data_IF_757585757674
#
_entry.id   IF_757585757674
#
_cell.length_a   1.000
_cell.length_b   1.000
_cell.length_c   1.000
_cell.angle_alpha   90.00
_cell.angle_beta   90.00
_cell.angle_gamma   90.00
#
_symmetry.space_group_name_H-M   'P 1'
#
loop_
_entity.id
_entity.type
_entity.pdbx_description
1 polymer ?
#
# COMPACT_ATOMS: atom_id res chain seq x y z
N UNK A 1 20.44 12.00 10.58
CA UNK A 1 21.41 13.02 10.34
C UNK A 1 20.97 13.97 9.26
N UNK A 2 21.66 15.52 9.59
CA UNK A 2 20.95 16.39 8.80
C UNK A 2 22.38 16.87 8.07
N UNK A 3 22.35 16.80 6.71
CA UNK A 3 23.25 16.85 5.67
C UNK A 3 22.99 18.68 5.03
N UNK A 4 23.69 19.41 4.84
CA UNK A 4 23.63 20.28 4.02
C UNK A 4 24.79 20.00 3.01
N UNK A 5 23.85 19.96 1.43
CA UNK A 5 24.51 19.40 0.00
C UNK A 5 25.46 20.45 -0.31
N UNK A 6 25.41 21.80 0.06
CA UNK A 6 26.51 22.49 -0.38
C UNK A 6 27.48 22.55 -0.15
N UNK A 7 27.31 22.29 1.62
CA UNK A 7 28.38 22.70 2.14
C UNK A 7 29.00 21.28 2.42
N UNK A 8 28.46 20.32 2.19
CA UNK A 8 28.83 18.54 3.16
C UNK A 8 28.86 18.70 4.47
N UNK A 9 28.69 19.44 5.18
CA UNK A 9 28.17 20.08 6.64
C UNK A 9 27.18 18.65 7.01
N UNK A 10 27.69 17.61 8.21
CA UNK A 10 26.75 16.95 8.72
C UNK A 10 26.50 17.11 10.42
N UNK A 11 24.97 17.67 10.36
CA UNK A 11 24.81 17.14 12.07
C UNK A 11 23.92 15.72 12.26
N UNK A 12 24.32 15.46 13.76
CA UNK A 12 23.50 14.16 14.16
C UNK A 12 22.64 14.41 15.39
N UNK A 13 21.93 14.46 14.70
CA UNK A 13 20.55 14.37 15.75
C UNK A 13 20.41 12.95 16.19
N UNK A 14 19.89 13.12 17.90
CA UNK A 14 19.85 12.01 18.84
C UNK A 14 18.85 11.98 19.46
N UNK A 15 17.74 11.41 19.09
CA UNK A 15 16.30 11.16 20.27
C UNK A 15 15.95 9.92 20.98
N UNK A 16 15.69 10.18 21.99
CA UNK A 16 15.37 9.21 23.03
C UNK A 16 14.09 8.32 22.44
N UNK A 17 14.62 7.41 21.90
CA UNK A 17 13.66 6.18 20.74
C UNK A 17 13.86 5.24 20.09
N UNK A 18 13.27 4.16 20.58
CA UNK A 18 13.78 2.85 20.01
C UNK A 18 14.16 2.31 18.83
N UNK A 19 13.47 3.34 17.99
CA UNK A 19 13.54 3.45 16.30
C UNK A 19 13.23 4.71 15.64
N UNK A 20 13.81 5.38 14.67
CA UNK A 20 13.08 6.22 13.62
C UNK A 20 12.79 5.91 12.24
N UNK A 21 12.06 6.38 11.46
CA UNK A 21 12.05 5.59 10.51
C UNK A 21 12.01 6.70 9.30
N UNK A 22 10.57 7.15 8.46
CA UNK A 22 10.64 8.06 7.42
C UNK A 22 10.18 9.31 8.36
N UNK A 23 10.71 10.31 7.74
CA UNK A 23 10.54 11.54 7.97
C UNK A 23 10.26 12.56 7.00
N UNK A 24 9.52 13.69 7.33
CA UNK A 24 9.24 14.48 6.02
C UNK A 24 9.76 15.93 6.57
N UNK A 25 9.88 17.18 6.10
CA UNK A 25 10.48 18.48 5.96
C UNK A 25 8.84 19.18 6.51
N UNK A 26 8.94 20.56 6.63
CA UNK A 26 7.59 21.39 7.27
C UNK A 26 8.11 22.06 5.48
N UNK A 27 7.64 23.02 5.05
CA UNK A 27 7.43 23.61 4.20
C UNK A 27 8.31 24.80 4.20
N UNK A 28 7.98 25.83 5.77
CA UNK A 28 9.37 26.26 5.96
C UNK A 28 10.93 25.94 6.13
N UNK A 29 10.54 24.58 6.50
CA UNK A 29 11.88 24.08 6.86
C UNK A 29 12.46 24.15 8.48
N UNK A 30 11.38 24.74 9.38
CA UNK A 30 11.63 25.03 10.83
C UNK A 30 11.53 23.87 11.57
N UNK A 31 10.93 23.02 10.93
CA UNK A 31 10.29 21.57 12.00
C UNK A 31 10.64 20.06 10.65
N UNK A 32 10.60 19.33 11.71
CA UNK A 32 10.71 18.12 10.77
C UNK A 32 9.21 17.12 11.89
N UNK A 33 8.59 16.41 10.79
CA UNK A 33 7.86 15.86 11.51
C UNK A 33 8.74 14.21 11.15
N UNK A 34 8.79 12.99 11.85
CA UNK A 34 9.33 11.55 11.98
C UNK A 34 8.37 10.97 12.17
N UNK A 35 8.16 9.40 12.21
CA UNK A 35 7.80 8.14 12.68
C UNK A 35 9.03 8.01 14.15
N UNK A 36 8.48 7.97 15.00
CA UNK A 36 9.31 7.16 16.29
C UNK A 36 8.64 5.87 16.97
N UNK A 37 9.99 5.12 17.29
CA UNK A 37 9.19 4.20 17.92
C UNK A 37 9.68 3.85 19.66
N UNK A 38 8.85 4.10 20.45
CA UNK A 38 8.54 4.03 22.20
C UNK A 38 8.05 2.69 22.39
N UNK A 39 8.52 1.48 22.60
CA UNK A 39 8.23 0.31 23.20
C UNK A 39 7.36 -0.67 22.13
N UNK A 40 5.84 -0.75 21.80
CA UNK A 40 5.04 -1.34 21.52
C UNK A 40 4.44 -0.74 20.05
N UNK A 41 4.08 0.86 20.24
CA UNK A 41 3.69 1.36 18.62
C UNK A 41 4.66 2.57 17.91
N UNK A 42 4.90 2.74 16.99
CA UNK A 42 4.95 3.64 16.37
C UNK A 42 4.53 5.29 16.38
N UNK A 43 4.84 6.51 16.70
CA UNK A 43 3.92 7.47 16.50
C UNK A 43 4.49 8.17 16.12
N UNK A 44 4.01 9.44 15.38
CA UNK A 44 4.28 10.82 15.00
C UNK A 44 5.03 11.11 15.66
N UNK A 45 6.13 12.31 15.68
CA UNK A 45 6.88 13.28 16.57
C UNK A 45 7.45 14.17 15.46
N UNK A 46 7.11 15.75 15.84
CA UNK A 46 7.93 16.51 15.60
C UNK A 46 8.93 17.64 16.45
N UNK A 47 9.97 17.47 15.50
CA UNK A 47 10.83 18.44 16.07
C UNK A 47 11.38 19.56 15.71
N UNK A 48 11.00 20.35 16.28
CA UNK A 48 11.71 21.90 16.57
C UNK A 48 13.35 22.29 16.11
N UNK A 49 13.52 22.61 14.58
CA UNK A 49 14.72 22.87 14.88
C UNK A 49 15.34 24.10 15.30
N UNK A 50 14.54 24.95 15.73
CA UNK A 50 15.48 26.27 16.24
C UNK A 50 14.97 26.32 17.97
N UNK A 51 14.43 25.12 18.41
CA UNK A 51 14.51 24.70 19.82
C UNK A 51 15.00 23.51 20.52
N UNK A 52 15.72 23.10 19.28
CA UNK A 52 15.90 21.79 19.18
C UNK A 52 15.23 20.30 20.48
N UNK A 53 14.19 21.24 20.33
CA UNK A 53 13.15 19.52 21.17
C UNK A 53 11.98 19.14 19.98
N UNK A 54 11.37 18.28 20.47
CA UNK A 54 10.85 17.18 20.03
C UNK A 54 9.10 16.87 20.86
N UNK A 55 8.17 16.61 20.25
CA UNK A 55 7.19 16.28 21.08
C UNK A 55 6.38 15.09 19.76
N UNK A 56 5.63 14.62 20.84
CA UNK A 56 4.71 13.24 20.31
C UNK A 56 3.33 13.69 19.79
N UNK A 57 3.49 13.74 18.83
CA UNK A 57 2.11 14.05 18.38
C UNK A 57 0.70 13.44 18.56
N UNK A 58 1.23 11.61 18.14
CA UNK A 58 -0.14 10.70 18.11
C UNK A 58 -0.31 9.84 19.89
N UNK A 59 0.89 9.95 20.18
CA UNK A 59 1.20 8.99 21.60
C UNK A 59 -0.10 8.16 21.97
N UNK A 60 -0.33 7.25 21.53
CA UNK A 60 -1.58 6.33 21.69
C UNK A 60 -0.99 4.89 21.87
N UNK A 61 -2.16 4.07 21.52
CA UNK A 61 -1.57 2.33 21.57
C UNK A 61 -1.53 1.87 19.99
N UNK A 62 -1.61 2.77 19.04
CA UNK A 62 -1.91 2.60 17.39
C UNK A 62 -0.47 2.97 16.67
N UNK A 63 -0.27 2.29 15.66
CA UNK A 63 0.92 2.16 14.85
C UNK A 63 0.54 3.37 14.09
N UNK A 64 1.74 4.24 14.00
CA UNK A 64 1.23 5.70 13.21
C UNK A 64 2.63 5.67 12.08
N UNK A 65 2.57 5.94 10.57
CA UNK A 65 3.33 5.83 9.84
C UNK A 65 3.60 7.13 8.70
N UNK A 66 4.61 6.86 7.77
CA UNK A 66 4.37 7.93 6.08
C UNK A 66 3.90 9.24 6.67
N UNK A 67 4.70 10.22 7.65
CA UNK A 67 4.03 11.33 7.75
C UNK A 67 4.23 12.31 6.86
N UNK A 68 3.55 12.89 6.43
CA UNK A 68 3.94 13.99 5.35
C UNK A 68 3.10 15.72 5.45
N UNK A 69 3.89 16.57 5.35
CA UNK A 69 3.24 17.82 5.59
C UNK A 69 2.70 18.59 4.39
N UNK A 70 1.73 19.03 4.68
CA UNK A 70 1.06 19.60 3.80
C UNK A 70 1.53 20.77 3.05
N UNK A 71 1.35 21.46 1.71
CA UNK A 71 2.64 22.24 1.16
C UNK A 71 2.25 24.03 1.79
N UNK A 72 1.29 23.96 2.69
CA UNK A 72 1.15 25.17 3.17
C UNK A 72 1.22 25.37 4.79
N UNK A 73 1.73 23.62 5.12
CA UNK A 73 2.32 23.54 6.35
C UNK A 73 0.79 23.55 7.56
N UNK A 74 -0.03 23.97 7.32
CA UNK A 74 -1.03 23.89 8.49
C UNK A 74 -1.51 22.56 9.03
N UNK A 75 -0.92 21.42 7.84
CA UNK A 75 -1.73 19.73 8.07
C UNK A 75 -0.63 18.46 8.21
N UNK A 76 -0.44 17.74 8.60
CA UNK A 76 0.37 16.24 8.35
C UNK A 76 -0.25 15.39 7.94
N UNK A 77 -0.36 15.05 6.93
CA UNK A 77 -1.19 13.49 6.69
C UNK A 77 -0.37 12.32 7.26
N UNK A 78 -0.97 11.38 7.49
CA UNK A 78 -0.10 10.66 7.66
C UNK A 78 -0.96 8.80 7.95
N UNK A 79 -0.73 7.76 7.63
CA UNK A 79 -1.11 6.28 7.89
C UNK A 79 -1.69 5.85 9.63
N UNK A 80 -2.43 5.13 9.64
CA UNK A 80 -2.88 4.87 11.05
C UNK A 80 -3.37 3.47 11.02
N UNK A 81 -3.75 2.67 12.02
CA UNK A 81 -4.25 1.81 12.56
C UNK A 81 -5.75 1.82 12.97
N UNK A 82 -5.22 3.09 13.45
CA UNK A 82 -6.80 3.40 15.01
C UNK A 82 -7.80 3.44 14.50
N UNK A 83 -8.47 3.16 13.33
CA UNK A 83 -9.71 2.95 12.82
C UNK A 83 -10.31 4.23 13.28
N UNK A 84 -11.75 3.52 14.24
CA UNK A 84 -12.59 5.23 14.63
C UNK A 84 -12.05 5.68 16.09
N UNK A 85 -10.87 5.41 16.66
CA UNK A 85 -10.66 5.47 17.91
C UNK A 85 -9.85 7.38 17.24
N UNK A 86 -10.01 7.87 16.90
CA UNK A 86 -9.68 9.10 16.38
C UNK A 86 -9.60 10.25 17.63
N UNK A 87 -10.08 10.25 18.51
CA UNK A 87 -10.10 11.48 19.49
C UNK A 87 -9.37 10.88 20.60
N UNK A 88 -8.29 11.80 20.51
CA UNK A 88 -7.64 11.68 22.50
C UNK A 88 -8.91 12.94 23.17
N UNK A 89 -9.60 12.14 23.88
CA UNK A 89 -10.23 12.68 25.04
C UNK A 89 -8.97 11.91 26.18
N UNK A 90 -8.85 13.34 26.97
CA UNK A 90 -8.09 13.09 27.93
C UNK A 90 -8.31 11.91 28.93
N UNK A 91 -9.74 11.95 28.82
CA UNK A 91 -10.64 11.01 29.00
C UNK A 91 -11.11 9.13 28.89
N UNK A 92 -10.53 9.24 27.85
CA UNK A 92 -10.84 8.01 26.57
C UNK A 92 -9.50 6.82 27.43
N UNK A 93 -10.68 6.47 28.25
CA UNK A 93 -10.38 4.68 29.41
C UNK A 93 -9.41 3.98 28.27
N UNK A 94 -8.67 3.72 28.10
CA UNK A 94 -7.92 2.74 27.11
C UNK A 94 -8.26 1.58 27.66
N UNK A 95 -8.52 0.93 28.34
CA UNK A 95 -8.85 0.00 28.97
C UNK A 95 -10.06 -0.63 28.84
N UNK A 96 -11.23 0.69 27.69
CA UNK A 96 -12.44 -0.05 27.87
C UNK A 96 -11.81 -0.71 25.95
N UNK A 97 -10.66 -0.20 25.54
CA UNK A 97 -10.78 -1.03 23.78
C UNK A 97 -10.11 -2.81 24.20
N UNK A 98 -11.11 -3.46 23.14
CA UNK A 98 -10.51 -4.58 23.05
C UNK A 98 -10.03 -4.80 21.93
N UNK A 99 -8.42 -5.01 22.46
CA UNK A 99 -7.21 -5.16 21.94
C UNK A 99 -7.41 -6.52 21.04
N UNK A 100 -8.22 -7.31 21.05
CA UNK A 100 -8.34 -8.71 20.57
C UNK A 100 -9.22 -8.36 19.16
N UNK A 101 -10.01 -7.38 19.41
CA UNK A 101 -11.32 -7.23 18.21
C UNK A 101 -11.03 -6.38 17.09
N UNK A 102 -9.99 -4.99 17.76
CA UNK A 102 -9.70 -3.99 17.03
C UNK A 102 -8.70 -4.72 15.60
N UNK A 103 -9.45 -4.55 14.77
CA UNK A 103 -8.42 -4.74 12.92
C UNK A 103 -7.01 -3.82 12.83
N UNK A 104 -6.19 -4.18 13.37
CA UNK A 104 -5.02 -3.76 13.30
C UNK A 104 -4.27 -4.31 11.70
N UNK A 105 -4.88 -4.50 11.12
CA UNK A 105 -4.16 -4.93 9.62
C UNK A 105 -4.63 -3.87 9.00
N UNK A 106 -5.62 -3.05 9.14
CA UNK A 106 -6.65 -1.93 8.81
C UNK A 106 -5.47 -0.57 8.60
N UNK A 107 -5.39 0.20 7.21
CA UNK A 107 -4.71 1.00 7.36
C UNK A 107 -5.42 2.13 6.77
N UNK A 108 -5.27 3.30 7.60
CA UNK A 108 -6.84 4.27 7.13
C UNK A 108 -5.30 5.64 7.00
N UNK A 109 -5.47 7.04 5.68
CA UNK A 109 -5.12 8.10 6.30
C UNK A 109 -5.78 9.37 7.14
N UNK A 110 -4.95 9.71 7.80
CA UNK A 110 -5.19 10.40 9.10
C UNK A 110 -4.39 12.24 8.74
N UNK A 111 -5.60 12.65 8.78
CA UNK A 111 -4.88 14.49 8.87
C UNK A 111 -4.90 15.30 10.32
N UNK A 112 -3.94 15.64 10.53
CA UNK A 112 -3.58 16.69 11.69
C UNK A 112 -3.19 17.54 11.12
N UNK A 113 -3.99 18.76 12.47
CA UNK A 113 -3.56 20.05 12.47
C UNK A 113 -2.48 20.67 13.61
N UNK A 114 -1.75 21.13 12.74
CA UNK A 114 -0.61 21.32 13.42
C UNK A 114 -0.37 22.48 14.98
N UNK A 115 -1.42 23.36 14.12
CA UNK A 115 -2.32 24.71 15.58
C UNK A 115 -3.10 23.86 16.70
N UNK A 116 -4.15 23.08 15.67
CA UNK A 116 -5.68 22.85 17.00
C UNK A 116 -4.74 21.11 17.78
N UNK A 117 -3.47 21.14 17.17
CA UNK A 117 -4.05 18.91 16.91
C UNK A 117 -4.72 18.21 16.85
N UNK A 118 -5.85 18.79 16.16
CA UNK A 118 -7.34 18.03 16.02
C UNK A 118 -6.78 17.11 14.78
N UNK A 119 -7.22 16.06 14.88
CA UNK A 119 -6.77 14.65 13.88
C UNK A 119 -8.24 14.27 13.10
N UNK A 120 -8.53 14.10 12.22
CA UNK A 120 -9.18 13.66 11.36
C UNK A 120 -9.29 12.82 10.51
N UNK A 121 -9.72 11.55 10.50
CA UNK A 121 -9.73 10.23 9.42
C UNK A 121 -10.14 10.64 8.41
N UNK A 122 -9.54 10.30 7.06
CA UNK A 122 -9.76 10.78 5.65
C UNK A 122 -10.46 10.10 4.60
N UNK A 123 -9.55 8.73 4.80
CA UNK A 123 -10.14 7.39 3.96
C UNK A 123 -11.09 6.74 5.55
N UNK A 124 -11.86 6.64 5.10
CA UNK A 124 -12.79 5.22 5.87
C UNK A 124 -13.40 4.24 5.06
N UNK A 125 -12.22 3.72 4.20
CA UNK A 125 -12.88 2.32 3.42
C UNK A 125 -12.43 0.89 3.96
N UNK A 126 -13.00 0.13 3.38
CA UNK A 126 -12.53 -1.71 3.85
C UNK A 126 -11.19 -2.02 3.28
N UNK A 127 -9.93 -1.14 2.45
CA UNK A 127 -9.28 -0.94 2.01
C UNK A 127 -8.09 -0.01 2.66
N UNK A 128 -6.81 -0.80 2.42
CA UNK A 128 -5.60 -0.37 2.85
C UNK A 128 -5.19 0.86 2.36
N UNK A 129 -4.93 2.26 2.51
CA UNK A 129 -4.39 3.56 1.93
C UNK A 129 -3.40 3.58 2.55
N UNK A 130 -1.81 3.69 1.90
CA UNK A 130 -0.58 4.36 1.93
C UNK A 130 -0.16 5.27 1.41
N UNK A 131 1.52 5.87 2.08
CA UNK A 131 1.92 6.56 0.42
C UNK A 131 1.11 8.04 0.49
N UNK A 132 0.68 8.74 1.57
CA UNK A 132 0.17 10.13 1.07
C UNK A 132 0.94 10.91 0.69
N UNK A 133 0.61 12.00 -0.19
CA UNK A 133 1.28 13.24 -1.05
C UNK A 133 0.56 14.00 -0.83
N UNK A 134 0.94 15.16 -0.39
CA UNK A 134 -0.24 16.64 -1.08
C UNK A 134 0.09 17.02 -2.38
N UNK A 135 -0.56 16.95 -3.04
CA UNK A 135 -0.48 18.38 -4.42
C UNK A 135 -0.19 19.89 -3.59
N UNK A 136 0.64 20.83 -4.51
CA UNK A 136 0.88 21.87 -4.09
C UNK A 136 0.14 23.17 -4.32
N UNK A 137 -0.46 22.69 -5.63
CA UNK A 137 -1.21 23.67 -6.25
C UNK A 137 -2.59 23.68 -6.10
N UNK A 138 -3.40 22.19 -5.59
CA UNK A 138 -4.57 21.68 -5.54
C UNK A 138 -5.06 21.05 -4.22
N UNK A 139 -6.06 21.51 -3.68
CA UNK A 139 -6.63 20.51 -2.16
C UNK A 139 -6.52 19.46 -2.78
N UNK A 140 -5.66 18.35 -2.96
CA UNK A 140 -5.78 17.26 -3.73
C UNK A 140 -4.67 16.14 -2.92
N UNK A 141 -4.86 15.09 -2.13
CA UNK A 141 -4.19 14.21 -1.73
C UNK A 141 -4.37 12.89 -2.86
N UNK A 142 -3.04 12.27 -3.00
CA UNK A 142 -2.43 11.27 -3.89
C UNK A 142 -2.46 10.05 -2.66
N UNK A 143 -2.24 9.06 -2.96
CA UNK A 143 -2.04 8.13 -1.96
C UNK A 143 -2.02 6.66 -2.93
N UNK A 144 -1.64 5.83 -2.29
CA UNK A 144 -2.16 4.05 -2.90
C UNK A 144 -2.99 3.28 -2.06
N UNK A 145 -3.67 2.89 -2.87
CA UNK A 145 -4.87 2.18 -1.93
C UNK A 145 -5.01 0.69 -3.18
N UNK A 146 -5.36 -0.34 -2.36
CA UNK A 146 -5.51 -1.83 -2.49
C UNK A 146 -7.00 -2.18 -2.98
N UNK A 147 -7.46 -1.23 -2.72
CA UNK A 147 -9.80 -1.31 -3.04
C UNK A 147 -9.56 -2.05 -4.21
N UNK A 148 -8.43 -2.67 -5.52
CA UNK A 148 -8.91 -3.45 -6.88
C UNK A 148 -8.36 -4.46 -6.15
N UNK A 149 -7.76 -4.66 -4.88
CA UNK A 149 -6.65 -5.62 -4.70
C UNK A 149 -4.98 -5.75 -4.92
N UNK A 150 -4.65 -4.68 -5.72
CA UNK A 150 -3.53 -4.27 -5.84
C UNK A 150 -3.02 -2.64 -5.74
N UNK A 151 -2.30 -2.69 -4.92
CA UNK A 151 -1.88 -0.70 -4.44
C UNK A 151 -1.79 0.22 -5.88
N UNK A 152 -2.61 0.64 -5.98
CA UNK A 152 -2.97 1.84 -7.14
C UNK A 152 -3.04 3.35 -6.58
N UNK A 153 -1.92 3.99 -7.58
CA UNK A 153 -2.59 5.36 -7.27
C UNK A 153 -3.93 6.19 -7.39
N UNK A 154 -4.54 6.77 -6.64
CA UNK A 154 -5.81 7.15 -6.09
C UNK A 154 -5.26 9.00 -6.15
N UNK A 155 -6.10 9.69 -6.74
CA UNK A 155 -6.27 11.13 -6.26
C UNK A 155 -7.51 11.49 -5.55
N UNK A 156 -7.64 11.82 -4.28
CA UNK A 156 -8.63 12.59 -3.59
C UNK A 156 -8.77 13.88 -3.55
N UNK A 157 -10.20 15.01 -3.94
CA UNK A 157 -9.77 15.71 -3.62
C UNK A 157 -10.80 16.17 -2.17
N UNK A 158 -10.08 17.14 -1.41
CA UNK A 158 -10.53 17.56 0.12
C UNK A 158 -10.89 19.03 -0.36
N UNK A 159 -12.25 19.21 -0.03
CA UNK A 159 -13.25 18.38 1.13
C UNK A 159 -14.36 17.42 0.21
N UNK A 160 -14.30 18.03 -0.79
CA UNK A 160 -15.66 17.04 -1.91
C UNK A 160 -15.37 16.07 -1.66
N UNK A 161 -14.51 15.29 -1.12
CA UNK A 161 -14.85 13.46 -0.82
C UNK A 161 -14.96 12.87 -2.05
N UNK A 162 -13.82 13.86 -3.33
CA UNK A 162 -14.60 12.50 -4.99
C UNK A 162 -12.72 11.93 -4.84
N UNK A 163 -12.62 10.88 -5.06
CA UNK A 163 -12.00 9.57 -4.86
C UNK A 163 -11.63 9.58 -6.67
N UNK A 164 -10.27 9.48 -7.12
CA UNK A 164 -10.64 9.09 -8.47
C UNK A 164 -9.02 7.70 -8.58
N UNK A 165 -9.47 6.99 -9.57
CA UNK A 165 -8.09 6.03 -9.70
C UNK A 165 -7.39 6.98 -10.84
N UNK A 166 -5.98 6.65 -10.55
CA UNK A 166 -5.47 7.30 -12.24
C UNK A 166 -4.79 6.37 -12.54
N UNK A 167 -3.90 5.18 -12.00
CA UNK A 167 -3.49 3.94 -12.18
C UNK A 167 -3.69 2.78 -12.32
N UNK A 168 -3.51 2.03 -12.90
CA UNK A 168 -3.70 0.16 -13.36
C UNK A 168 -2.70 -0.21 -13.63
N UNK A 169 -2.09 -1.03 -12.37
CA UNK A 169 -0.70 -1.80 -12.97
C UNK A 169 -0.71 -2.83 -11.91
N UNK A 170 -0.70 -4.33 -12.40
CA UNK A 170 -0.58 -5.75 -11.70
C UNK A 170 0.33 -5.69 -10.49
N UNK A 171 1.35 -5.34 -11.04
CA UNK A 171 2.64 -5.20 -9.55
C UNK A 171 2.68 -4.96 -8.34
N UNK A 172 1.82 -3.08 -8.31
CA UNK A 172 1.31 -2.50 -7.27
C UNK A 172 2.70 -1.21 -7.34
N UNK A 173 1.95 -0.31 -6.68
CA UNK A 173 2.69 1.22 -6.96
C UNK A 173 3.25 1.48 -5.17
N UNK A 174 4.02 2.07 -5.01
CA UNK A 174 4.51 2.22 -3.26
C UNK A 174 5.49 3.39 -3.15
N UNK A 175 5.59 4.22 -2.65
CA UNK A 175 6.37 5.45 -2.35
C UNK A 175 6.37 6.44 -3.01
N UNK A 176 5.47 7.29 -2.87
CA UNK A 176 5.15 8.24 -3.84
C UNK A 176 6.14 9.63 -3.61
N UNK A 177 6.54 10.31 -4.45
CA UNK A 177 6.84 11.67 -4.24
C UNK A 177 6.46 12.67 -5.68
N UNK A 178 5.98 13.55 -5.09
CA UNK A 178 5.19 14.62 -5.77
C UNK A 178 6.63 15.76 -6.07
N UNK A 179 6.68 16.42 -7.47
CA UNK A 179 7.06 17.63 -7.75
C UNK A 179 6.89 18.74 -7.52
N UNK A 180 7.54 19.90 -6.84
CA UNK A 180 6.59 21.22 -6.21
C UNK A 180 5.90 21.69 -7.33
N UNK A 181 6.14 21.25 -8.57
CA UNK A 181 5.23 22.01 -9.65
C UNK A 181 4.22 21.54 -10.21
N UNK A 182 4.10 19.88 -9.40
CA UNK A 182 2.91 19.24 -9.50
C UNK A 182 2.86 18.38 -11.08
N UNK A 183 3.68 18.25 -11.75
CA UNK A 183 3.99 17.99 -12.96
C UNK A 183 4.70 16.61 -12.97
N UNK A 184 5.60 15.94 -11.98
CA UNK A 184 5.47 14.50 -12.22
C UNK A 184 5.46 13.63 -10.86
N UNK A 185 5.13 12.81 -10.67
CA UNK A 185 4.96 12.06 -9.85
C UNK A 185 5.77 10.69 -9.87
N UNK A 186 6.86 10.74 -9.20
CA UNK A 186 7.84 9.31 -8.75
C UNK A 186 6.73 8.56 -7.99
N UNK A 187 7.10 7.66 -8.35
CA UNK A 187 7.02 6.37 -7.32
C UNK A 187 7.72 4.90 -7.68
N UNK A 188 8.09 4.20 -6.83
CA UNK A 188 8.49 2.77 -6.47
C UNK A 188 7.40 1.74 -7.70
N UNK A 189 8.15 0.77 -8.86
CA UNK A 189 6.86 -0.04 -8.95
C UNK A 189 8.25 -1.24 -9.15
N UNK A 190 6.93 -3.19 -9.17
CA UNK A 190 7.85 -4.09 -9.52
C UNK A 190 7.54 -4.50 -10.73
N UNK A 191 8.48 -5.01 -11.81
CA UNK A 191 8.77 -4.78 -12.74
C UNK A 191 9.68 -5.97 -13.73
N UNK A 192 9.11 -7.17 -14.76
CA UNK A 192 10.84 -7.68 -14.82
C UNK A 192 10.96 -8.82 -13.74
N UNK A 193 10.92 -8.94 -12.66
CA UNK A 193 11.82 -9.65 -11.07
C UNK A 193 12.39 -8.73 -10.45
N UNK A 194 12.01 -7.32 -10.59
CA UNK A 194 12.81 -6.27 -9.89
C UNK A 194 12.41 -5.14 -9.39
N UNK A 195 12.50 -4.54 -8.46
CA UNK A 195 11.75 -2.71 -8.06
C UNK A 195 12.47 -1.57 -8.73
N UNK A 196 11.71 -0.96 -9.10
CA UNK A 196 12.32 0.19 -9.99
C UNK A 196 11.96 1.64 -9.62
N UNK A 197 12.49 2.91 -9.91
CA UNK A 197 11.48 4.33 -10.32
C UNK A 197 10.95 4.36 -11.41
N UNK A 198 9.79 5.01 -11.14
CA UNK A 198 8.80 5.52 -12.82
C UNK A 198 8.34 6.56 -12.26
N UNK A 199 7.70 7.46 -13.44
CA UNK A 199 7.53 8.77 -13.20
C UNK A 199 5.89 8.87 -13.91
N UNK A 200 5.01 9.49 -13.53
CA UNK A 200 3.91 9.69 -14.08
C UNK A 200 3.86 11.18 -14.45
N UNK A 201 4.21 11.74 -15.54
CA UNK A 201 3.50 13.08 -16.33
C UNK A 201 2.59 13.32 -15.77
N UNK A 202 2.38 14.60 -15.35
CA UNK A 202 1.23 15.49 -15.14
C UNK A 202 -0.44 14.62 -14.43
N UNK A 203 0.01 14.21 -12.98
CA UNK A 203 -0.80 13.24 -12.47
C UNK A 203 -2.18 13.84 -12.38
N UNK A 204 -2.09 15.34 -12.13
CA UNK A 204 -3.70 16.14 -11.84
C UNK A 204 -4.43 15.96 -12.90
N UNK A 205 -4.14 15.77 -14.12
CA UNK A 205 -4.44 15.88 -15.47
C UNK A 205 -4.25 14.63 -16.08
N UNK A 206 -4.03 13.44 -15.36
CA UNK A 206 -4.07 12.33 -16.10
C UNK A 206 -5.47 11.52 -15.90
N UNK A 207 -5.65 10.80 -16.92
CA UNK A 207 -6.98 9.76 -17.28
C UNK A 207 -7.56 9.19 -16.15
N UNK A 208 -8.66 9.46 -15.64
CA UNK A 208 -9.08 7.99 -14.78
C UNK A 208 -9.49 6.98 -15.28
N UNK A 209 -9.33 6.34 -14.68
CA UNK A 209 -9.28 4.45 -14.61
C UNK A 209 -10.48 4.03 -14.21
N UNK A 210 -11.84 4.06 -14.84
CA UNK A 210 -12.91 2.92 -14.03
C UNK A 210 -12.50 1.42 -14.13
N UNK A 211 -12.18 1.01 -13.57
CA UNK A 211 -11.70 -0.47 -13.14
C UNK A 211 -12.58 -1.28 -13.12
N UNK A 212 -13.11 -2.33 -13.42
CA UNK A 212 -13.80 -3.49 -13.42
C UNK A 212 -13.48 -4.56 -12.15
N UNK A 213 -14.33 -5.13 -11.47
CA UNK A 213 -13.85 -5.76 -10.25
C UNK A 213 -13.35 -7.39 -11.50
N UNK A 214 -11.99 -7.67 -10.28
CA UNK A 214 -11.56 -8.78 -10.95
C UNK A 214 -12.07 -9.92 -10.22
N UNK A 215 -12.52 -11.20 -10.97
CA UNK A 215 -13.08 -12.27 -11.25
C UNK A 215 -12.73 -13.23 -9.52
N UNK A 216 -11.78 -12.98 -8.85
CA UNK A 216 -11.09 -12.82 -7.53
C UNK A 216 -11.98 -12.34 -6.09
N UNK A 217 -12.37 -11.20 -6.59
CA UNK A 217 -12.55 -10.09 -5.85
C UNK A 217 -14.35 -10.59 -5.65
N UNK A 218 -15.29 -10.55 -6.89
CA UNK A 218 -16.40 -10.87 -6.51
C UNK A 218 -16.71 -11.93 -6.19
N UNK A 219 -15.64 -13.03 -5.79
CA UNK A 219 -15.66 -14.93 -5.64
C UNK A 219 -15.12 -14.87 -4.46
N UNK A 220 -14.22 -13.62 -4.26
CA UNK A 220 -13.81 -14.13 -2.41
C UNK A 220 -14.93 -14.49 -1.38
N UNK A 221 -16.02 -14.05 -0.99
CA UNK A 221 -16.79 -14.66 -0.12
C UNK A 221 -17.49 -15.79 -0.60
N UNK A 222 -16.90 -16.70 -1.35
CA UNK A 222 -17.70 -17.82 -2.13
C UNK A 222 -16.62 -18.86 -1.45
N UNK A 223 -17.29 -20.26 -0.81
CA UNK A 223 -16.52 -20.70 0.35
C UNK A 223 -15.47 -21.64 -0.65
N UNK A 224 -14.84 -21.01 -1.17
CA UNK A 224 -13.52 -21.73 -1.89
C UNK A 224 -12.82 -22.61 -0.62
N UNK A 225 -13.38 -23.60 -0.02
CA UNK A 225 -12.80 -24.72 0.81
C UNK A 225 -11.78 -25.25 -0.08
N UNK A 226 -10.71 -25.03 -0.38
CA UNK A 226 -9.51 -25.23 -1.06
C UNK A 226 -9.30 -26.41 0.16
N UNK A 227 -9.87 -27.74 -0.48
CA UNK A 227 -9.38 -29.14 0.13
C UNK A 227 -7.89 -28.71 1.20
N UNK A 228 -7.85 -29.15 1.99
CA UNK A 228 -6.41 -28.76 2.97
C UNK A 228 -5.41 -30.57 2.25
N UNK A 229 -4.31 -29.88 1.29
CA UNK A 229 -3.99 -31.43 0.63
C UNK A 229 -2.52 -31.84 2.29
N UNK A 230 -2.68 -31.07 3.22
CA UNK A 230 -1.95 -31.28 4.21
C UNK A 230 -2.71 -32.60 4.89
N UNK A 231 -3.88 -32.37 5.26
CA UNK A 231 -4.95 -33.57 5.63
C UNK A 231 -4.84 -35.08 5.23
N UNK A 232 -4.38 -35.13 3.73
CA UNK A 232 -4.18 -36.07 2.51
C UNK A 232 -2.66 -36.76 3.14
N UNK A 233 -2.45 -36.63 3.95
CA UNK A 233 -0.67 -37.31 4.48
C UNK A 233 -1.17 -38.60 5.24
N UNK A 234 -2.26 -38.58 6.00
CA UNK A 234 -2.63 -39.56 7.22
C UNK A 234 -3.41 -40.85 6.57
N UNK A 235 -4.03 -40.74 5.50
CA UNK A 235 -4.64 -42.25 4.91
C UNK A 235 -3.67 -42.99 4.60
N UNK A 236 -3.30 -44.52 4.58
CA UNK A 236 -2.92 -45.67 4.68
C UNK A 236 -2.73 -45.88 2.85
N UNK A 237 -1.19 -45.62 2.65
CA UNK A 237 -1.03 -45.64 1.17
C UNK A 237 -0.68 -47.16 1.09
N UNK A 238 -2.38 -47.78 0.58
CA UNK A 238 -2.35 -49.46 -0.34
C UNK A 238 -1.63 -48.66 -1.74
N UNK A 239 -0.29 -49.23 -1.70
CA UNK A 239 1.02 -49.15 -3.02
C UNK A 239 0.47 -50.09 -3.59
N UNK A 240 -0.67 -50.05 -4.58
CA UNK A 240 -0.57 -51.12 -5.63
C UNK A 240 -0.07 -50.55 -6.92
N UNK A 241 0.96 -51.21 -7.79
CA UNK A 241 2.18 -51.08 -8.32
C UNK A 241 1.53 -50.10 -9.43
N UNK A 242 3.00 -49.23 -9.91
CA UNK A 242 3.20 -48.22 -10.91
C UNK A 242 2.71 -48.91 -12.15
N UNK A 243 1.63 -48.20 -12.66
CA UNK A 243 1.36 -47.77 -14.06
C UNK A 243 1.66 -46.69 -14.27
N UNK A 244 2.76 -46.47 -15.25
CA UNK A 244 2.95 -45.49 -15.46
C UNK A 244 2.30 -44.10 -16.47
N UNK A 245 1.04 -44.54 -16.48
CA UNK A 245 -0.01 -44.00 -17.07
C UNK A 245 -0.89 -43.17 -16.30
N UNK A 246 -0.72 -41.99 -16.20
CA UNK A 246 -1.42 -40.81 -14.79
C UNK A 246 -2.48 -40.27 -16.37
N UNK A 247 -2.93 -40.47 -17.39
CA UNK A 247 -4.10 -39.90 -18.16
C UNK A 247 -5.46 -40.25 -17.40
N UNK A 248 -5.44 -41.36 -16.42
CA UNK A 248 -6.60 -40.82 -15.62
C UNK A 248 -6.50 -40.58 -13.99
N UNK A 249 -5.14 -39.67 -13.85
CA UNK A 249 -5.01 -39.53 -12.11
C UNK A 249 -5.17 -38.79 -11.42
N UNK A 250 -6.15 -38.39 -10.85
CA UNK A 250 -6.39 -37.77 -10.35
C UNK A 250 -5.69 -37.03 -9.10
N UNK A 251 -5.24 -35.75 -9.24
CA UNK A 251 -3.96 -35.66 -8.27
C UNK A 251 -4.53 -34.92 -7.09
N UNK A 252 -5.90 -35.34 -6.92
CA UNK A 252 -6.68 -34.12 -5.55
C UNK A 252 -7.65 -35.50 -5.64
N UNK A 253 -6.96 -36.31 -4.45
CA UNK A 253 -8.21 -37.88 -4.42
C UNK A 253 -9.37 -37.65 -3.62
N UNK A 254 -9.47 -36.39 -3.03
CA UNK A 254 -10.76 -36.29 -2.57
C UNK A 254 -12.07 -36.06 -3.50
N UNK A 255 -11.27 -35.75 -5.26
CA UNK A 255 -12.13 -35.41 -6.02
C UNK A 255 -12.42 -36.69 -6.81
N UNK A 256 -11.35 -37.69 -5.99
CA UNK A 256 -11.87 -39.63 -7.51
C UNK A 256 -13.21 -39.58 -7.89
N UNK A 257 -14.58 -39.27 -6.71
CA UNK A 257 -15.52 -39.23 -6.77
C UNK A 257 -16.62 -38.27 -7.68
N UNK A 258 -16.07 -36.97 -7.44
CA UNK A 258 -17.02 -35.73 -7.84
C UNK A 258 -17.11 -35.49 -8.91
N UNK A 259 -16.40 -36.29 -10.29
CA UNK A 259 -17.08 -36.63 -11.36
C UNK A 259 -18.25 -37.84 -11.60
N UNK A 260 -18.32 -38.24 -10.88
CA UNK A 260 -19.45 -39.29 -10.68
C UNK A 260 -21.03 -39.10 -10.20
N UNK A 261 -21.40 -37.64 -9.63
CA UNK A 261 -22.05 -36.62 -9.35
C UNK A 261 -22.73 -35.89 -10.37
N UNK A 262 -21.66 -35.86 -11.75
CA UNK A 262 -21.78 -34.73 -12.26
C UNK A 262 -23.18 -36.19 -13.50
N UNK A 263 -24.42 -35.46 -14.38
CA UNK A 263 -25.37 -35.79 -14.97
C UNK A 263 -24.86 -35.53 -15.97
N UNK A 264 -24.82 -36.85 -16.97
CA UNK A 264 -24.10 -36.45 -18.59
C UNK A 264 -24.45 -34.81 -18.72
N UNK A 265 -25.39 -34.52 -18.74
CA UNK A 265 -25.54 -32.68 -19.19
C UNK A 265 -24.80 -31.60 -19.02
N UNK A 266 -24.44 -32.18 -17.53
CA UNK A 266 -23.43 -31.00 -16.87
C UNK A 266 -22.19 -31.01 -17.23
N UNK A 267 -21.37 -31.66 -18.20
CA UNK A 267 -20.23 -32.00 -19.23
C UNK A 267 -20.64 -30.82 -20.25
N UNK A 268 -21.86 -30.26 -20.46
CA UNK A 268 -21.88 -29.12 -22.07
C UNK A 268 -21.83 -27.99 -21.17
N UNK A 269 -22.03 -27.37 -19.71
CA UNK A 269 -21.74 -26.12 -19.45
C UNK A 269 -20.87 -25.70 -18.57
N UNK A 270 -19.02 -26.24 -19.56
CA UNK A 270 -18.04 -25.24 -19.28
C UNK A 270 -17.90 -24.29 -19.59
N UNK A 271 -17.60 -23.37 -18.65
CA UNK A 271 -17.45 -22.09 -19.03
C UNK A 271 -16.27 -21.99 -20.03
N UNK A 272 -16.69 -21.38 -21.30
CA UNK A 272 -15.61 -21.59 -22.27
C UNK A 272 -14.39 -20.61 -21.61
N UNK A 273 -13.23 -21.17 -21.38
CA UNK A 273 -11.54 -20.66 -20.83
C UNK A 273 -12.30 -19.55 -21.85
N UNK A 274 -11.86 -18.29 -20.91
CA UNK A 274 -11.49 -16.90 -21.75
C UNK A 274 -10.93 -16.98 -22.85
N UNK A 275 -9.48 -17.49 -22.67
CA UNK A 275 -8.24 -18.03 -23.40
C UNK A 275 -8.29 -18.84 -25.07
N UNK A 276 -9.71 -19.66 -24.83
CA UNK A 276 -9.62 -20.73 -25.67
C UNK A 276 -10.90 -20.91 -26.45
N UNK A 277 -11.00 -20.08 -27.50
CA UNK A 277 -11.96 -20.34 -28.59
C UNK A 277 -11.72 -20.96 -29.85
N UNK A 278 -12.75 -22.14 -30.30
CA UNK A 278 -12.37 -22.52 -31.08
C UNK A 278 -10.69 -22.88 -31.53
N UNK A 279 -10.35 -24.05 -30.52
CA UNK A 279 -9.06 -24.70 -30.89
C UNK A 279 -7.67 -23.85 -30.94
N UNK A 280 -8.17 -22.31 -31.00
CA UNK A 280 -6.99 -21.72 -30.96
C UNK A 280 -6.82 -20.98 -30.02
N UNK A 281 -5.68 -20.93 -29.69
CA UNK A 281 -5.37 -20.04 -28.05
C UNK A 281 -5.24 -18.47 -28.56
N UNK A 282 -6.04 -17.75 -28.27
CA UNK A 282 -5.90 -16.20 -28.47
C UNK A 282 -5.28 -16.13 -27.12
N UNK A 283 -3.72 -15.64 -27.53
CA UNK A 283 -3.13 -14.58 -26.83
C UNK A 283 -3.77 -12.94 -26.84
N UNK A 284 -4.39 -13.03 -25.62
CA UNK A 284 -5.11 -11.56 -25.27
C UNK A 284 -3.48 -10.76 -24.58
N UNK A 285 -3.39 -10.06 -25.92
CA UNK A 285 -2.09 -9.04 -25.73
C UNK A 285 -2.51 -8.39 -24.37
N UNK A 286 -2.87 -8.66 -23.16
CA UNK A 286 -2.93 -7.44 -22.16
C UNK A 286 -2.02 -6.76 -22.62
N UNK A 287 -2.24 -5.11 -22.94
CA UNK A 287 -1.69 -4.17 -23.57
C UNK A 287 -1.87 -3.52 -21.97
N UNK A 288 -0.99 -3.11 -21.04
CA UNK A 288 -0.91 -2.61 -19.78
C UNK A 288 -1.37 -1.22 -20.18
N UNK A 289 -2.45 -0.63 -20.39
CA UNK A 289 -3.60 1.07 -20.88
C UNK A 289 -1.88 1.61 -20.12
N UNK A 290 -1.59 1.57 -19.46
CA UNK A 290 -0.17 2.15 -18.35
C UNK A 290 1.10 1.99 -18.36
N UNK A 291 2.14 2.13 -19.43
CA UNK A 291 3.04 1.34 -19.43
C UNK A 291 4.25 2.73 -18.40
N UNK A 292 4.80 1.76 -17.59
CA UNK A 292 5.68 2.37 -16.53
C UNK A 292 6.59 2.95 -17.12
N UNK A 293 6.88 4.55 -17.27
CA UNK A 293 8.01 4.91 -17.82
C UNK A 293 9.35 5.30 -16.77
N UNK A 294 9.78 4.79 -17.58
CA UNK A 294 11.09 4.47 -16.20
C UNK A 294 12.16 6.14 -16.24
N UNK A 295 12.18 6.12 -14.67
CA UNK A 295 12.88 7.33 -14.43
C UNK A 295 14.80 7.18 -14.46
N UNK A 296 15.12 7.54 -15.33
CA UNK A 296 16.47 7.12 -15.48
C UNK A 296 17.40 8.53 -15.10
N UNK A 297 17.97 8.27 -13.47
CA UNK A 297 18.80 9.13 -13.44
C UNK A 297 20.19 8.43 -12.25
N UNK A 298 21.40 8.18 -13.15
CA UNK A 298 22.18 8.04 -12.14
C UNK A 298 22.63 8.70 -11.10
N UNK A 299 22.28 8.40 -9.90
CA UNK A 299 23.00 8.44 -8.57
C UNK A 299 23.67 7.26 -7.93
N UNK A 300 25.13 7.21 -8.30
CA UNK A 300 26.24 6.55 -7.94
C UNK A 300 26.82 7.01 -6.13
N UNK A 301 26.66 6.49 -5.48
CA UNK A 301 28.05 6.19 -4.27
C UNK A 301 29.35 5.74 -4.49
N UNK A 302 30.38 6.62 -4.38
CA UNK A 302 31.68 5.89 -3.75
C UNK A 302 31.75 5.68 -2.61
N UNK A 303 32.21 4.66 -2.32
CA UNK A 303 33.54 4.57 -0.60
C UNK A 303 34.78 5.26 -0.91
N UNK A 304 34.97 5.98 -1.96
CA UNK A 304 36.37 6.52 -2.01
C UNK A 304 36.12 8.24 -2.34
N UNK A 305 34.64 8.26 -3.10
CA UNK A 305 34.68 9.62 -3.92
C UNK A 305 33.12 10.63 -3.05
N UNK A 306 32.84 9.72 -2.18
CA UNK A 306 30.82 9.97 -1.75
C UNK A 306 29.93 10.05 -2.97
N UNK A 307 28.97 10.69 -2.72
CA UNK A 307 27.99 10.76 -3.31
C UNK A 307 28.20 11.45 -5.13
N UNK A 308 27.77 10.67 -6.38
CA UNK A 308 28.44 11.22 -7.34
C UNK A 308 26.89 10.75 -7.79
N UNK A 309 26.19 11.88 -8.73
CA UNK A 309 25.37 12.07 -9.84
C UNK A 309 25.56 13.43 -10.82
#
# INVERSE_FOLDING_TARGET
>A
YLINIETEKTSKLTFDLDGLFTASWSPDANYLCFVGNRGNASDIFLYDLHSETFENLTNDLFSDSEPVWSPDGKFIAFVSDRGEHSVKSEDEDWNTLNMFEHNYSQRDIYVLDTHTKKMERITSTDHDETYPVWAHTENILFYTSDDQGVWNIVRHEIPSGKVQQITNVLTGIQQLSLSEDDKSLIFSGYNEGGWDIYNLSYPLESQIFEIEPTNYYLNRNEDDSFSDLRLDKSRNRQTDKLSADYSRYIFAPHYGHFNDQLTENDATNFSQDSLRQSEKLISQKYLPRFTLDFAGGNFSFSNIYGAQG
#
